data_IF_883912785737
#
_entry.id   IF_883912785737
#
_cell.length_a   1.000
_cell.length_b   1.000
_cell.length_c   1.000
_cell.angle_alpha   90.00
_cell.angle_beta   90.00
_cell.angle_gamma   90.00
#
_symmetry.space_group_name_H-M   'P 1'
#
loop_
_entity.id
_entity.type
_entity.pdbx_description
1 polymer ?
#
# COMPACT_ATOMS: atom_id res chain seq x y z
N UNK A 1 20.44 14.94 0.54
CA UNK A 1 19.30 15.57 1.81
C UNK A 1 18.34 16.29 0.82
N UNK A 2 18.91 17.80 -0.06
CA UNK A 2 17.98 18.85 -0.87
C UNK A 2 17.07 18.41 -1.93
N UNK A 3 18.05 17.37 -2.51
CA UNK A 3 17.28 16.53 -3.87
C UNK A 3 16.11 15.64 -3.28
N UNK A 4 15.98 15.00 -2.30
CA UNK A 4 14.82 14.39 -1.22
C UNK A 4 13.83 15.12 -0.84
N UNK A 5 14.16 16.10 -0.39
CA UNK A 5 12.84 17.05 -0.03
C UNK A 5 12.04 18.02 -1.20
N UNK A 6 13.12 18.67 -1.97
CA UNK A 6 12.65 18.62 -3.44
C UNK A 6 10.94 17.68 -4.19
N UNK A 7 12.16 16.01 -4.35
CA UNK A 7 10.80 14.89 -4.29
C UNK A 7 9.87 15.21 -3.62
N UNK A 8 9.88 15.31 -1.98
CA UNK A 8 8.66 14.67 -0.90
C UNK A 8 8.02 16.25 -1.37
N UNK A 9 8.28 17.44 -1.90
CA UNK A 9 7.59 18.59 -1.84
C UNK A 9 6.20 18.80 -3.09
N UNK A 10 7.14 17.80 -4.47
CA UNK A 10 5.92 17.74 -5.66
C UNK A 10 5.47 16.68 -5.54
N UNK A 11 5.93 15.54 -4.83
CA UNK A 11 4.79 14.62 -4.24
C UNK A 11 3.79 15.21 -3.53
N UNK A 12 3.89 16.13 -2.54
CA UNK A 12 2.87 16.78 -1.65
C UNK A 12 1.98 17.52 -2.55
N UNK A 13 2.46 18.54 -3.50
CA UNK A 13 1.60 19.29 -4.44
C UNK A 13 1.00 18.50 -5.23
N UNK A 14 1.48 16.98 -5.76
CA UNK A 14 0.82 15.77 -6.84
C UNK A 14 -0.35 15.69 -5.87
N UNK A 15 -0.36 14.81 -4.45
CA UNK A 15 -1.45 14.71 -3.68
C UNK A 15 -2.61 15.51 -3.62
N UNK A 16 -2.41 16.91 -2.97
CA UNK A 16 -3.34 17.71 -3.68
C UNK A 16 -3.96 18.53 -4.66
N UNK A 17 -2.93 17.79 -5.79
CA UNK A 17 -3.77 18.12 -6.82
C UNK A 17 -5.01 16.90 -7.08
N UNK A 18 -4.28 15.48 -6.92
CA UNK A 18 -5.01 14.63 -6.63
C UNK A 18 -6.20 14.26 -6.10
N UNK A 19 -6.60 14.94 -4.72
CA UNK A 19 -7.43 15.06 -3.50
C UNK A 19 -8.50 15.65 -4.10
N UNK A 20 -8.16 17.02 -4.85
CA UNK A 20 -9.05 18.32 -5.32
C UNK A 20 -9.52 17.85 -7.04
N UNK A 21 -8.79 16.98 -7.46
CA UNK A 21 -9.68 15.98 -8.60
C UNK A 21 -10.71 14.69 -8.34
N UNK A 22 -11.01 14.85 -6.99
CA UNK A 22 -12.31 13.98 -6.97
C UNK A 22 -11.96 11.93 -6.97
N UNK A 23 -10.35 11.58 -7.06
CA UNK A 23 -9.46 10.30 -7.57
C UNK A 23 -9.74 10.16 -6.16
N UNK A 24 -10.47 8.78 -5.79
CA UNK A 24 -10.83 8.36 -4.23
C UNK A 24 -9.47 6.60 -4.34
N UNK A 25 -8.56 6.43 -5.26
CA UNK A 25 -8.18 5.46 -5.55
C UNK A 25 -6.60 5.75 -5.62
N UNK A 26 -5.95 6.87 -5.29
CA UNK A 26 -4.12 7.15 -5.18
C UNK A 26 -3.58 5.92 -4.17
N UNK A 27 -2.57 5.69 -4.43
CA UNK A 27 -1.39 5.12 -3.54
C UNK A 27 -0.25 5.24 -3.83
N UNK A 28 0.34 6.14 -2.51
CA UNK A 28 1.83 6.34 -2.57
C UNK A 28 2.65 6.27 -1.41
N UNK A 29 3.61 6.09 -2.48
CA UNK A 29 4.35 5.55 -1.12
C UNK A 29 5.73 6.72 -0.39
N UNK A 30 4.91 6.38 1.01
CA UNK A 30 5.20 7.64 1.72
C UNK A 30 6.38 7.03 3.02
N UNK A 31 7.94 7.36 3.51
CA UNK A 31 8.19 6.65 4.76
C UNK A 31 8.12 7.87 5.50
N UNK A 32 7.24 7.81 6.86
CA UNK A 32 7.56 8.22 8.08
C UNK A 32 7.68 7.48 9.17
N UNK A 33 8.43 7.78 9.89
CA UNK A 33 8.53 6.86 11.16
C UNK A 33 9.21 5.91 11.37
N UNK A 34 9.66 5.19 10.32
CA UNK A 34 10.12 3.54 9.94
C UNK A 34 9.24 2.93 9.49
N UNK A 35 7.96 3.07 9.29
CA UNK A 35 7.20 2.20 8.25
C UNK A 35 6.98 3.10 6.97
N UNK A 36 7.40 2.45 5.93
CA UNK A 36 6.97 2.51 4.82
C UNK A 36 5.47 2.05 3.88
N UNK A 37 4.91 3.52 4.36
CA UNK A 37 3.63 3.10 3.18
C UNK A 37 3.51 3.22 1.94
N UNK A 38 3.08 2.45 1.47
CA UNK A 38 2.76 2.09 0.31
C UNK A 38 1.32 2.39 -0.41
N UNK A 39 1.52 3.25 -1.29
CA UNK A 39 0.32 3.37 -2.31
C UNK A 39 0.48 3.40 -3.78
N UNK A 40 -0.60 2.79 -4.25
CA UNK A 40 -0.82 1.98 -5.80
C UNK A 40 -0.11 3.21 -6.37
N UNK A 41 0.83 2.67 -7.53
CA UNK A 41 1.15 3.39 -8.50
C UNK A 41 0.03 3.94 -9.47
N UNK A 42 -1.32 3.15 -9.79
CA UNK A 42 -1.92 3.38 -10.67
C UNK A 42 -3.46 3.61 -9.95
N UNK A 43 -4.23 4.55 -10.96
CA UNK A 43 -5.33 5.17 -10.91
C UNK A 43 -6.10 4.33 -11.76
N UNK A 44 -7.09 3.85 -11.52
CA UNK A 44 -8.53 3.10 -13.24
C UNK A 44 -9.21 4.48 -13.03
N UNK A 45 -9.33 5.41 -14.22
CA UNK A 45 -9.74 5.96 -14.09
C UNK A 45 -11.32 5.45 -14.77
N UNK A 46 -11.22 4.85 -15.59
CA UNK A 46 -12.31 4.08 -16.07
C UNK A 46 -11.54 2.70 -16.47
N UNK A 47 -12.31 1.00 -16.87
CA UNK A 47 -11.65 0.75 -17.04
C UNK A 47 -10.51 0.08 -18.46
N UNK A 48 -10.43 0.92 -19.31
CA UNK A 48 -9.46 1.13 -20.14
C UNK A 48 -8.33 2.39 -20.07
N UNK A 49 -8.50 3.02 -19.05
CA UNK A 49 -7.68 4.13 -18.53
C UNK A 49 -6.65 4.06 -17.35
N UNK A 50 -5.19 3.75 -17.50
CA UNK A 50 -4.59 3.68 -16.21
C UNK A 50 -3.86 5.01 -16.40
N UNK A 51 -3.22 5.26 -14.62
CA UNK A 51 -3.00 6.16 -14.42
C UNK A 51 -1.35 5.97 -14.11
N UNK A 52 0.04 5.58 -14.17
CA UNK A 52 1.08 5.13 -13.65
C UNK A 52 1.88 6.37 -12.94
N UNK A 53 2.17 6.28 -11.44
CA UNK A 53 3.30 7.26 -11.12
C UNK A 53 4.70 6.12 -11.28
N UNK A 54 5.22 6.11 -12.64
CA UNK A 54 6.45 5.84 -12.94
C UNK A 54 7.57 7.01 -13.44
N UNK A 55 9.00 6.53 -13.18
CA UNK A 55 9.86 7.05 -13.15
C UNK A 55 9.68 8.69 -12.81
N UNK A 56 9.29 8.93 -11.46
CA UNK A 56 9.00 10.49 -11.08
C UNK A 56 8.15 11.02 -12.24
N UNK A 57 7.51 10.01 -12.89
CA UNK A 57 6.31 11.18 -13.86
C UNK A 57 4.90 10.28 -13.49
N UNK A 58 4.26 11.17 -13.71
CA UNK A 58 2.70 10.62 -13.91
C UNK A 58 2.02 10.68 -15.71
N UNK A 59 2.15 9.08 -15.76
CA UNK A 59 1.53 8.66 -17.35
C UNK A 59 0.34 8.00 -17.12
N UNK A 60 -0.56 8.70 -18.09
CA UNK A 60 -2.02 8.00 -18.71
C UNK A 60 -1.83 7.28 -19.81
N UNK A 61 -2.37 6.04 -19.82
CA UNK A 61 -2.52 5.26 -20.90
C UNK A 61 -3.93 4.96 -20.85
N UNK A 62 -4.31 4.43 -22.28
CA UNK A 62 -5.46 3.68 -22.59
C UNK A 62 -5.21 2.12 -22.89
N UNK A 63 -5.25 1.65 -22.63
CA UNK A 63 -5.13 -0.24 -22.48
C UNK A 63 -5.30 -0.47 -23.75
N UNK A 64 -6.86 -0.34 -23.55
CA UNK A 64 -7.81 -0.56 -24.98
C UNK A 64 -7.13 -0.08 -26.42
N UNK A 65 -7.25 0.95 -26.41
CA UNK A 65 -6.36 1.63 -27.61
C UNK A 65 -5.27 1.92 -27.95
N UNK A 66 -4.35 1.48 -26.75
CA UNK A 66 -2.86 1.04 -27.07
C UNK A 66 -1.83 2.48 -26.73
N UNK A 67 -2.83 3.52 -26.53
CA UNK A 67 -2.64 4.82 -26.62
C UNK A 67 -1.79 5.49 -25.17
N UNK A 68 -0.38 6.48 -25.61
CA UNK A 68 -0.16 6.94 -24.57
C UNK A 68 -1.09 8.23 -24.70
N UNK A 69 -1.95 9.01 -23.62
CA UNK A 69 -2.25 10.18 -23.54
C UNK A 69 -1.87 10.80 -23.12
N UNK A 70 -1.17 11.01 -21.67
CA UNK A 70 -0.96 12.30 -21.08
C UNK A 70 0.64 11.62 -20.68
N UNK A 71 1.38 13.02 -20.39
CA UNK A 71 2.68 12.85 -19.27
C UNK A 71 2.81 13.71 -18.59
N UNK A 72 2.82 13.60 -17.03
CA UNK A 72 2.51 14.61 -16.56
C UNK A 72 1.44 15.65 -16.33
N UNK A 73 0.61 15.21 -16.74
CA UNK A 73 -0.87 15.84 -17.45
C UNK A 73 -1.04 16.73 -18.63
N UNK A 74 0.69 16.67 -19.27
CA UNK A 74 0.62 17.30 -20.84
C UNK A 74 0.49 16.11 -21.78
N UNK A 75 -0.40 16.29 -22.60
CA UNK A 75 -0.82 15.36 -23.78
C UNK A 75 0.94 15.43 -24.91
N UNK A 76 0.63 14.12 -25.18
CA UNK A 76 2.10 13.59 -25.63
C UNK A 76 1.94 13.90 -27.36
N UNK A 77 2.54 15.30 -27.91
CA UNK A 77 2.58 15.12 -29.28
C UNK A 77 3.93 15.06 -30.42
N UNK A 78 3.77 14.56 -31.29
CA UNK A 78 4.58 14.03 -32.27
C UNK A 78 5.54 12.23 -31.87
N UNK A 79 4.79 11.75 -31.87
CA UNK A 79 4.96 10.14 -31.51
C UNK A 79 4.45 9.72 -32.94
N UNK A 80 5.74 9.17 -33.46
CA UNK A 80 5.47 8.47 -34.86
C UNK A 80 5.45 6.99 -34.51
N UNK A 81 4.01 6.60 -34.90
CA UNK A 81 3.66 4.92 -34.51
C UNK A 81 4.16 3.86 -36.13
N UNK A 82 3.80 2.74 -35.59
CA UNK A 82 4.51 1.60 -36.11
C UNK A 82 5.82 1.66 -36.85
N UNK A 83 6.62 1.90 -35.99
CA UNK A 83 8.28 2.53 -35.99
C UNK A 83 8.73 1.27 -35.45
N UNK A 84 10.08 0.82 -36.51
CA UNK A 84 10.81 -0.55 -36.12
C UNK A 84 12.65 0.36 -35.42
N UNK A 85 12.99 -0.31 -34.31
CA UNK A 85 13.92 0.71 -34.16
C UNK A 85 15.29 -0.60 -33.85
N UNK A 86 16.09 -0.59 -34.22
CA UNK A 86 17.32 -0.99 -33.42
C UNK A 86 17.89 -0.69 -31.90
N UNK A 87 17.76 -1.34 -31.13
CA UNK A 87 18.20 -0.84 -29.46
C UNK A 87 19.40 -1.27 -29.54
N UNK A 88 20.12 -2.42 -30.36
CA UNK A 88 21.26 -2.82 -30.11
C UNK A 88 21.94 -3.51 -31.03
N UNK A 89 23.73 -3.60 -31.12
CA UNK A 89 24.24 -4.42 -32.48
C UNK A 89 23.85 -5.49 -32.62
N UNK A 90 23.28 -6.01 -31.11
CA UNK A 90 23.22 -7.43 -30.68
C UNK A 90 21.60 -8.21 -31.95
N UNK A 91 21.32 -6.90 -32.42
CA UNK A 91 19.47 -7.00 -32.79
C UNK A 91 18.54 -7.07 -32.12
N UNK A 92 18.86 -6.61 -31.18
CA UNK A 92 17.53 -6.01 -29.71
C UNK A 92 16.68 -4.99 -30.69
N UNK A 93 15.12 -5.16 -30.99
CA UNK A 93 14.58 -4.31 -31.62
C UNK A 93 13.13 -3.64 -30.95
N UNK A 94 12.52 -2.51 -31.23
CA UNK A 94 11.32 -1.97 -30.79
C UNK A 94 10.42 -2.13 -31.45
N UNK A 95 9.61 -2.47 -31.87
CA UNK A 95 8.50 -1.93 -32.68
C UNK A 95 7.41 -1.19 -32.64
N UNK A 96 6.93 -0.20 -32.41
CA UNK A 96 6.16 0.10 -31.90
C UNK A 96 6.06 1.90 -32.09
N UNK A 97 5.38 2.81 -31.00
CA UNK A 97 5.63 3.90 -30.91
C UNK A 97 6.68 4.36 -30.40
N UNK A 98 7.34 5.43 -31.01
CA UNK A 98 8.63 5.83 -30.92
C UNK A 98 8.22 7.48 -30.91
N UNK A 99 9.19 8.32 -29.98
CA UNK A 99 8.85 9.70 -30.26
C UNK A 99 10.97 10.23 -29.92
N UNK A 100 11.36 11.28 -30.71
CA UNK A 100 12.67 11.12 -31.04
C UNK A 100 13.97 10.20 -30.99
N UNK A 101 13.27 8.89 -31.85
CA UNK A 101 14.00 8.29 -31.90
C UNK A 101 14.01 7.54 -30.58
N UNK A 102 13.44 7.55 -29.85
CA UNK A 102 13.27 6.50 -28.53
C UNK A 102 12.17 5.80 -28.30
N UNK A 103 11.96 4.30 -27.91
CA UNK A 103 10.54 4.00 -27.40
C UNK A 103 9.78 4.57 -26.94
N UNK A 104 8.38 5.21 -27.28
CA UNK A 104 7.92 6.15 -26.23
C UNK A 104 6.11 6.00 -26.79
N UNK A 105 5.49 4.73 -25.81
CA UNK A 105 4.15 4.55 -26.24
C UNK A 105 4.31 2.95 -26.21
N UNK A 106 3.18 2.32 -26.88
CA UNK A 106 2.78 0.90 -27.11
C UNK A 106 3.55 0.15 -28.16
N UNK A 107 3.95 -0.87 -28.02
CA UNK A 107 4.92 -1.46 -28.72
C UNK A 107 5.47 -3.17 -28.54
N UNK A 108 6.01 -3.95 -29.48
CA UNK A 108 6.70 -5.04 -28.98
C UNK A 108 8.57 -4.95 -29.21
N UNK A 109 8.62 -5.77 -28.15
CA UNK A 109 10.53 -5.94 -28.06
C UNK A 109 10.86 -6.99 -28.08
N UNK A 110 11.30 -7.15 -28.88
CA UNK A 110 12.24 -8.49 -29.46
C UNK A 110 13.95 -8.25 -29.38
N UNK A 111 14.38 -9.94 -28.73
CA UNK A 111 15.95 -10.04 -28.65
C UNK A 111 16.32 -10.18 -29.80
N UNK A 112 18.03 -10.50 -29.32
CA UNK A 112 18.75 -11.15 -30.32
C UNK A 112 18.29 -11.83 -31.40
N UNK A 113 17.64 -12.91 -30.94
CA UNK A 113 17.33 -14.31 -31.81
C UNK A 113 16.03 -13.99 -32.23
N UNK A 114 15.47 -12.75 -32.26
CA UNK A 114 14.01 -12.32 -32.70
C UNK A 114 12.66 -13.09 -32.16
N UNK A 115 12.39 -13.12 -31.23
CA UNK A 115 11.76 -13.75 -30.25
C UNK A 115 11.14 -12.53 -29.34
N UNK A 116 10.09 -12.60 -29.18
CA UNK A 116 8.68 -11.42 -28.67
C UNK A 116 9.39 -11.82 -27.21
N UNK A 117 9.78 -10.85 -26.55
CA UNK A 117 10.12 -10.44 -24.78
C UNK A 117 9.03 -9.68 -24.42
N UNK A 118 8.45 -8.99 -24.83
CA UNK A 118 7.47 -7.88 -24.13
C UNK A 118 6.91 -7.09 -25.16
N UNK A 119 5.73 -6.91 -24.68
CA UNK A 119 4.34 -6.55 -25.49
C UNK A 119 3.77 -5.34 -24.74
N UNK A 120 3.99 -3.93 -25.15
CA UNK A 120 3.22 -2.98 -23.48
C UNK A 120 3.50 -1.34 -24.00
N UNK A 121 3.53 -0.91 -22.82
CA UNK A 121 3.78 0.40 -23.12
C UNK A 121 5.42 0.64 -22.06
N UNK A 122 6.27 1.42 -23.10
CA UNK A 122 7.59 1.60 -22.92
C UNK A 122 8.22 3.32 -23.17
N UNK A 123 8.67 3.65 -22.02
CA UNK A 123 8.79 4.63 -22.10
C UNK A 123 10.70 4.52 -22.16
N UNK A 124 11.71 5.06 -23.28
CA UNK A 124 12.86 5.08 -23.56
C UNK A 124 13.18 3.52 -23.55
N UNK A 125 13.87 2.95 -22.66
CA UNK A 125 14.33 2.07 -21.90
C UNK A 125 13.59 1.06 -21.00
N UNK A 126 12.54 1.78 -20.39
CA UNK A 126 11.49 1.18 -18.89
C UNK A 126 10.25 1.15 -19.60
N UNK A 127 9.72 -0.25 -19.34
CA UNK A 127 8.55 -0.87 -18.98
C UNK A 127 7.91 0.20 -18.27
N UNK A 128 6.34 0.57 -18.65
CA UNK A 128 5.62 1.41 -17.67
C UNK A 128 4.27 1.10 -17.94
N UNK A 129 3.44 1.56 -16.65
CA UNK A 129 1.87 1.50 -17.20
C UNK A 129 1.44 -0.16 -17.27
N UNK A 130 1.51 -0.88 -18.01
CA UNK A 130 0.74 -2.06 -18.41
C UNK A 130 1.33 -2.60 -19.62
N UNK A 131 1.19 -3.85 -19.92
CA UNK A 131 2.08 -4.66 -20.79
C UNK A 131 2.13 -6.44 -20.22
N UNK A 132 2.64 -6.88 -21.39
CA UNK A 132 2.73 -8.81 -21.09
C UNK A 132 4.02 -9.08 -21.41
N UNK A 133 4.86 -10.22 -20.84
CA UNK A 133 6.04 -10.52 -20.69
C UNK A 133 5.59 -12.23 -21.51
N UNK A 134 6.58 -12.22 -22.05
CA UNK A 134 6.80 -13.93 -22.91
C UNK A 134 8.22 -14.63 -22.51
N UNK A 135 7.42 -15.75 -22.24
CA UNK A 135 9.04 -16.59 -22.30
C UNK A 135 9.64 -17.08 -23.78
N UNK A 136 10.74 -16.68 -23.53
CA UNK A 136 10.78 -16.38 -24.93
C UNK A 136 10.79 -17.49 -25.96
N UNK A 137 11.48 -18.60 -25.42
CA UNK A 137 12.11 -20.40 -26.05
C UNK A 137 10.18 -20.80 -26.39
N UNK A 138 9.61 -20.12 -26.05
CA UNK A 138 7.98 -20.93 -26.40
C UNK A 138 7.27 -20.00 -26.69
N UNK A 139 7.24 -18.30 -26.95
CA UNK A 139 6.68 -17.59 -27.17
C UNK A 139 5.01 -17.91 -26.57
N UNK A 140 4.96 -17.97 -25.29
CA UNK A 140 3.65 -18.35 -24.94
C UNK A 140 3.68 -16.60 -23.65
N UNK A 141 2.77 -16.49 -22.87
CA UNK A 141 2.47 -15.45 -22.06
C UNK A 141 3.28 -15.96 -20.44
N UNK A 142 4.04 -14.89 -20.32
CA UNK A 142 4.08 -15.44 -18.87
C UNK A 142 3.62 -14.65 -17.88
N UNK A 143 3.21 -12.92 -17.84
CA UNK A 143 2.78 -12.18 -17.53
C UNK A 143 2.23 -11.27 -17.84
N UNK A 144 0.93 -11.01 -17.84
CA UNK A 144 -0.20 -9.78 -18.18
C UNK A 144 -1.01 -8.78 -17.02
N UNK A 145 -0.19 -7.64 -17.36
CA UNK A 145 -0.90 -6.97 -16.24
C UNK A 145 -0.60 -5.37 -16.12
N UNK A 146 -0.29 -4.36 -14.95
CA UNK A 146 0.18 -3.15 -14.27
C UNK A 146 1.77 -3.57 -14.17
N UNK A 147 2.58 -2.64 -14.75
CA UNK A 147 4.16 -2.66 -14.33
C UNK A 147 4.37 -0.85 -14.45
N UNK A 148 5.95 -1.06 -13.77
CA UNK A 148 5.96 -0.20 -12.79
C UNK A 148 7.93 -0.18 -12.81
N UNK A 149 8.63 0.56 -13.57
CA UNK A 149 9.92 0.84 -13.73
C UNK A 149 10.10 -0.86 -14.53
N UNK A 150 9.60 -1.25 -15.04
CA UNK A 150 10.25 -2.68 -15.53
C UNK A 150 9.78 -4.35 -14.62
N UNK A 151 8.60 -3.60 -13.07
CA UNK A 151 8.48 -4.83 -12.59
C UNK A 151 6.97 -5.05 -12.26
N UNK A 152 6.83 -6.34 -12.24
CA UNK A 152 5.20 -6.29 -12.14
C UNK A 152 4.73 -5.55 -11.25
N UNK A 153 3.59 -5.06 -10.75
CA UNK A 153 2.98 -3.90 -9.69
C UNK A 153 1.31 -4.05 -10.36
N UNK A 154 0.46 -3.70 -9.35
CA UNK A 154 -0.65 -3.23 -9.31
C UNK A 154 -1.59 -4.71 -9.70
N UNK A 155 -2.48 -4.86 -10.34
CA UNK A 155 -3.36 -6.00 -10.68
C UNK A 155 -2.47 -6.82 -11.77
N UNK A 156 -2.30 -7.79 -11.82
CA UNK A 156 -1.63 -8.67 -13.33
C UNK A 156 -2.08 -10.40 -12.81
N UNK A 157 -1.74 -11.10 -14.33
CA UNK A 157 -2.15 -12.32 -13.77
C UNK A 157 -0.63 -13.10 -14.39
N UNK A 158 -0.28 -13.93 -13.96
CA UNK A 158 0.53 -14.68 -14.39
C UNK A 158 0.57 -16.06 -14.80
N UNK A 159 0.85 -16.69 -15.74
CA UNK A 159 1.16 -17.79 -16.67
C UNK A 159 1.88 -18.90 -16.61
N UNK A 160 1.30 -20.03 -16.50
CA UNK A 160 2.75 -21.21 -16.84
C UNK A 160 2.84 -21.37 -18.27
N UNK A 161 4.14 -22.15 -18.17
CA UNK A 161 4.40 -22.52 -19.80
C UNK A 161 3.22 -23.17 -20.39
N UNK A 162 2.51 -23.64 -19.84
CA UNK A 162 1.44 -23.92 -20.80
C UNK A 162 0.12 -23.66 -20.86
N UNK A 163 0.11 -22.10 -20.32
CA UNK A 163 -0.49 -21.21 -20.66
C UNK A 163 -1.87 -21.06 -19.60
N UNK A 164 -1.46 -21.47 -18.44
CA UNK A 164 -2.73 -21.97 -17.92
C UNK A 164 -2.60 -20.79 -16.21
N UNK A 165 -3.52 -20.16 -16.30
CA UNK A 165 -3.51 -18.73 -14.79
C UNK A 165 -2.74 -19.71 -13.70
N UNK A 166 -2.02 -19.34 -13.11
CA UNK A 166 -1.13 -19.36 -11.94
C UNK A 166 -1.76 -18.82 -10.55
N UNK A 167 -1.48 -17.34 -11.49
CA UNK A 167 -1.87 -16.63 -10.09
C UNK A 167 -2.55 -15.16 -10.98
N UNK A 168 -3.85 -14.79 -10.15
CA UNK A 168 -4.45 -13.53 -10.60
C UNK A 168 -4.24 -12.55 -9.39
N UNK A 169 -4.14 -11.39 -9.46
CA UNK A 169 -4.36 -10.48 -8.13
C UNK A 169 -2.97 -10.04 -7.66
N UNK A 170 -2.89 -9.08 -6.66
CA UNK A 170 -2.01 -7.77 -6.88
C UNK A 170 -0.54 -8.09 -6.89
N UNK A 171 0.46 -7.21 -7.01
CA UNK A 171 1.72 -7.28 -7.38
C UNK A 171 2.25 -5.93 -6.77
N UNK A 172 3.43 -6.53 -6.34
CA UNK A 172 4.28 -5.26 -5.64
C UNK A 172 5.77 -5.68 -5.76
N UNK A 173 6.48 -4.79 -6.84
CA UNK A 173 7.97 -5.12 -6.72
C UNK A 173 8.56 -6.38 -7.45
N UNK A 174 7.89 -7.40 -7.91
CA UNK A 174 7.72 -8.47 -9.01
C UNK A 174 7.33 -9.38 -7.61
N UNK A 175 6.56 -9.44 -6.84
CA UNK A 175 6.20 -10.37 -5.50
C UNK A 175 4.81 -10.02 -5.53
N UNK A 176 4.01 -10.88 -4.93
CA UNK A 176 2.67 -11.50 -5.22
C UNK A 176 2.37 -10.62 -3.52
N UNK A 177 1.16 -9.90 -4.08
CA UNK A 177 1.10 -9.35 -2.91
C UNK A 177 0.25 -10.17 -1.64
N UNK A 178 0.61 -10.32 -0.35
CA UNK A 178 0.47 -11.14 0.58
C UNK A 178 -0.93 -10.73 1.37
N UNK A 179 -2.18 -11.10 1.48
CA UNK A 179 -3.06 -10.41 1.95
C UNK A 179 -2.99 -10.92 3.75
N UNK A 180 -2.14 -11.46 4.11
CA UNK A 180 -2.07 -11.75 5.53
C UNK A 180 -0.42 -11.66 5.85
N UNK A 181 -0.38 -10.33 6.79
CA UNK A 181 0.97 -10.13 6.89
C UNK A 181 1.17 -10.52 8.22
N UNK A 182 2.70 -11.24 8.42
CA UNK A 182 3.10 -11.61 9.79
C UNK A 182 4.44 -10.65 10.07
N UNK A 183 4.23 -9.50 10.78
CA UNK A 183 5.30 -8.49 10.99
C UNK A 183 6.28 -9.21 11.96
N UNK A 184 7.40 -9.19 11.87
CA UNK A 184 8.29 -9.79 12.71
C UNK A 184 10.23 -9.62 12.28
N UNK A 185 10.22 -8.26 11.37
CA UNK A 185 11.18 -7.37 11.26
C UNK A 185 11.26 -6.48 11.21
N UNK A 186 12.00 -5.14 11.45
CA UNK A 186 11.75 -3.74 11.22
C UNK A 186 12.01 -2.88 10.26
N UNK A 187 11.61 -3.60 8.83
CA UNK A 187 11.87 -3.36 7.11
C UNK A 187 10.52 -4.18 6.62
N UNK A 188 9.35 -4.14 7.14
CA UNK A 188 8.25 -4.99 6.52
C UNK A 188 7.51 -3.79 5.63
N UNK A 189 7.38 -3.77 4.65
CA UNK A 189 6.15 -2.91 3.95
C UNK A 189 4.81 -3.32 4.25
N UNK A 190 3.91 -1.93 4.53
CA UNK A 190 2.58 -2.29 5.02
C UNK A 190 1.99 -1.63 4.05
N UNK A 191 0.70 -2.23 3.28
CA UNK A 191 0.50 -1.60 1.82
C UNK A 191 -1.71 -1.53 2.64
N UNK A 192 -1.95 -1.43 1.69
CA UNK A 192 -3.86 -1.46 2.08
C UNK A 192 -4.42 -2.50 1.64
N UNK A 193 -3.73 -3.29 0.51
CA UNK A 193 -4.43 -4.88 0.39
C UNK A 193 -4.48 -5.97 1.34
N UNK A 194 -3.31 -5.55 2.74
CA UNK A 194 -3.52 -6.11 3.57
C UNK A 194 -5.16 -6.64 4.47
N UNK A 195 -5.39 -7.92 4.49
CA UNK A 195 -6.22 -7.81 5.49
C UNK A 195 -5.93 -8.34 6.80
N UNK A 196 -4.66 -9.10 7.31
CA UNK A 196 -4.46 -9.69 8.04
C UNK A 196 -3.54 -9.11 8.62
N UNK A 197 -3.05 -8.34 9.53
CA UNK A 197 -2.23 -7.67 10.37
C UNK A 197 -1.89 -8.16 11.36
N UNK A 198 -0.73 -9.54 11.72
CA UNK A 198 -0.37 -9.53 13.10
C UNK A 198 1.33 -9.27 13.05
N UNK A 199 1.41 -9.06 14.39
CA UNK A 199 2.63 -8.65 14.59
C UNK A 199 3.23 -9.64 15.73
N UNK A 200 4.22 -10.00 16.02
CA UNK A 200 5.16 -11.06 16.05
C UNK A 200 5.35 -10.18 18.12
N UNK A 201 5.23 -11.20 18.85
CA UNK A 201 5.59 -11.02 20.24
C UNK A 201 7.21 -10.33 20.22
N UNK A 202 7.34 -9.55 21.26
CA UNK A 202 8.29 -8.99 21.57
C UNK A 202 9.18 -7.70 20.33
N UNK A 203 8.30 -6.92 19.32
CA UNK A 203 8.47 -6.69 18.18
C UNK A 203 8.23 -5.02 18.36
N UNK A 204 9.43 -4.39 17.09
CA UNK A 204 8.97 -2.33 17.46
C UNK A 204 8.97 -2.38 18.55
N UNK A 205 9.80 -2.48 19.25
CA UNK A 205 10.14 -1.55 20.65
C UNK A 205 11.49 -0.71 20.68
N UNK A 206 11.75 -0.25 19.18
CA UNK A 206 12.32 0.75 18.65
C UNK A 206 12.19 1.93 19.14
N UNK A 207 12.91 3.41 19.34
CA UNK A 207 12.64 4.39 19.69
C UNK A 207 12.03 5.31 18.71
N UNK A 208 12.08 4.81 17.49
CA UNK A 208 11.85 5.42 16.46
C UNK A 208 10.32 4.79 15.55
N UNK A 209 9.88 3.94 16.66
CA UNK A 209 8.26 3.76 16.78
C UNK A 209 7.35 4.45 17.34
N UNK A 210 7.08 5.24 17.07
CA UNK A 210 6.74 6.93 17.75
C UNK A 210 4.97 7.21 17.40
N UNK A 211 4.96 6.61 16.37
CA UNK A 211 3.37 6.80 15.65
C UNK A 211 3.25 5.78 14.91
N UNK A 212 2.11 4.75 15.16
CA UNK A 212 1.26 3.53 14.55
C UNK A 212 0.40 4.14 13.75
N UNK A 213 -0.05 4.58 12.63
CA UNK A 213 -0.90 5.08 12.34
C UNK A 213 -1.52 3.82 10.81
N UNK A 214 -2.62 3.04 11.01
CA UNK A 214 -2.92 2.15 10.03
C UNK A 214 -3.79 2.66 9.47
N UNK A 215 -4.49 3.94 9.16
CA UNK A 215 -6.13 4.41 8.51
C UNK A 215 -5.59 4.24 7.09
N UNK A 216 -4.94 4.04 6.64
CA UNK A 216 -4.30 3.98 4.92
C UNK A 216 -4.96 2.31 5.03
N UNK A 217 -5.06 1.54 5.69
CA UNK A 217 -5.31 0.05 5.27
C UNK A 217 -6.84 -0.04 5.34
N UNK A 218 -7.31 0.27 4.27
CA UNK A 218 -8.56 -0.09 4.51
C UNK A 218 -9.37 -0.90 3.78
N UNK A 219 -8.49 -2.31 3.47
CA UNK A 219 -8.82 -3.66 3.62
C UNK A 219 -8.59 -4.37 4.68
N UNK A 220 -7.75 -3.89 5.70
CA UNK A 220 -7.84 -4.31 7.08
C UNK A 220 -9.04 -4.86 7.84
N UNK A 221 -9.19 -6.21 8.09
CA UNK A 221 -10.33 -7.20 8.42
C UNK A 221 -9.76 -7.61 9.97
N UNK A 222 -8.53 -8.18 10.23
CA UNK A 222 -8.24 -8.44 11.62
C UNK A 222 -6.43 -7.30 11.61
N UNK A 223 -6.76 -6.92 13.06
CA UNK A 223 -5.62 -6.37 13.62
C UNK A 223 -5.02 -7.35 14.89
N UNK A 224 -3.85 -8.04 14.65
CA UNK A 224 -3.64 -8.77 16.04
C UNK A 224 -2.47 -7.98 16.37
N UNK A 225 -1.56 -7.84 17.68
CA UNK A 225 -0.20 -7.67 18.05
C UNK A 225 -0.34 -8.83 19.28
N UNK A 226 1.03 -9.30 19.63
CA UNK A 226 1.60 -10.02 20.42
C UNK A 226 1.47 -9.09 21.66
N UNK A 227 2.30 -9.96 22.83
CA UNK A 227 2.65 -9.43 23.90
C UNK A 227 4.25 -8.51 23.48
N UNK A 228 4.11 -7.48 24.90
CA UNK A 228 5.80 -6.82 24.49
C UNK A 228 5.87 -6.27 23.58
N UNK A 229 5.05 -5.42 22.63
CA UNK A 229 5.09 -5.22 21.75
C UNK A 229 4.90 -3.64 21.79
N UNK A 230 5.48 -2.77 20.49
CA UNK A 230 5.29 -1.16 20.40
C UNK A 230 5.53 -0.33 21.75
N UNK A 231 6.84 -0.79 22.60
CA UNK A 231 7.05 0.05 23.75
C UNK A 231 6.84 1.82 23.67
N UNK A 232 7.71 1.54 22.38
CA UNK A 232 8.17 3.64 22.62
C UNK A 232 6.63 4.19 22.00
N UNK A 233 5.63 3.27 21.26
CA UNK A 233 4.66 4.13 20.40
C UNK A 233 3.96 5.06 21.18
N UNK A 234 4.13 6.37 21.29
CA UNK A 234 2.92 7.17 21.79
C UNK A 234 1.85 7.59 20.92
N UNK A 235 1.32 7.43 19.77
CA UNK A 235 0.30 7.31 19.18
C UNK A 235 -0.10 6.42 18.16
N UNK A 236 -1.56 5.72 18.66
CA UNK A 236 -2.08 5.01 17.67
C UNK A 236 -3.48 5.12 16.83
N UNK A 237 -3.41 5.17 15.41
CA UNK A 237 -4.55 5.80 15.20
C UNK A 237 -5.04 4.17 14.38
N UNK A 238 -6.17 3.57 14.92
CA UNK A 238 -6.84 3.06 13.58
C UNK A 238 -8.81 3.82 13.26
N UNK A 239 -8.43 4.52 12.37
CA UNK A 239 -9.48 5.37 11.94
C UNK A 239 -9.83 5.27 10.54
N UNK A 240 -11.49 5.42 10.24
CA UNK A 240 -11.80 4.76 9.40
C UNK A 240 -11.56 3.64 8.71
N UNK A 241 -11.74 2.49 9.29
CA UNK A 241 -10.98 0.95 8.70
C UNK A 241 -12.72 0.30 8.53
N UNK A 242 -13.59 0.66 7.75
CA UNK A 242 -14.95 0.56 7.35
C UNK A 242 -14.46 -1.47 7.33
N UNK A 243 -13.70 -2.31 7.10
CA UNK A 243 -14.11 -3.44 6.77
C UNK A 243 -13.35 -4.24 8.40
N UNK A 244 -12.77 -3.61 8.92
CA UNK A 244 -12.14 -4.25 10.48
C UNK A 244 -13.06 -4.68 11.31
N UNK A 245 -12.78 -5.86 11.60
CA UNK A 245 -13.55 -6.47 12.63
C UNK A 245 -13.41 -7.48 13.93
N UNK A 246 -12.00 -7.29 14.09
CA UNK A 246 -11.04 -7.66 15.21
C UNK A 246 -10.15 -6.92 15.57
N UNK A 247 -9.97 -6.65 16.76
CA UNK A 247 -8.33 -5.90 17.22
C UNK A 247 -7.99 -6.50 18.07
N UNK A 248 -7.01 -7.37 18.42
CA UNK A 248 -6.73 -7.78 19.52
C UNK A 248 -5.00 -8.09 19.78
N UNK A 249 -4.84 -7.24 21.41
CA UNK A 249 -3.55 -6.67 21.78
C UNK A 249 -3.28 -7.68 22.81
N UNK A 250 -2.11 -8.37 22.45
CA UNK A 250 -1.26 -9.25 23.23
C UNK A 250 -0.81 -8.38 25.03
N UNK A 251 -0.37 -8.78 25.41
CA UNK A 251 -0.25 -8.23 27.15
C UNK A 251 0.92 -7.61 27.19
N UNK A 252 1.14 -6.57 27.55
CA UNK A 252 2.02 -5.32 27.92
C UNK A 252 2.44 -4.20 26.30
N UNK A 253 1.72 -4.62 25.71
CA UNK A 253 1.66 -3.68 24.49
C UNK A 253 1.43 -2.38 24.55
N UNK A 254 1.96 -1.56 24.25
CA UNK A 254 1.95 -0.48 23.76
C UNK A 254 2.23 0.04 25.19
N UNK A 255 3.17 -0.45 25.94
CA UNK A 255 3.28 0.31 27.53
C UNK A 255 4.98 0.45 27.75
N UNK A 256 5.60 1.39 27.69
CA UNK A 256 7.02 1.60 28.22
C UNK A 256 7.17 0.95 29.87
N UNK A 257 6.44 1.64 30.88
CA UNK A 257 6.26 1.55 32.12
C UNK A 257 5.95 0.14 32.38
N UNK A 258 6.42 -0.84 32.48
CA UNK A 258 5.91 -2.36 32.79
C UNK A 258 5.14 -2.81 34.37
N UNK A 259 6.40 -1.65 35.31
CA UNK A 259 6.03 -2.10 36.55
C UNK A 259 5.82 -0.53 36.96
N UNK A 260 5.77 1.06 37.21
CA UNK A 260 5.59 1.87 37.55
C UNK A 260 4.55 2.63 36.89
N UNK A 261 3.51 3.11 38.00
CA UNK A 261 2.63 3.74 37.41
C UNK A 261 3.21 5.27 36.76
N UNK A 262 3.06 5.39 35.85
CA UNK A 262 3.74 6.50 34.92
C UNK A 262 2.49 7.13 33.52
N UNK A 263 1.90 8.29 33.65
CA UNK A 263 1.04 8.84 32.84
C UNK A 263 1.90 9.53 31.91
N UNK A 264 1.94 9.30 30.64
CA UNK A 264 2.84 10.11 29.75
C UNK A 264 1.54 10.68 28.59
N UNK A 265 1.67 12.19 29.14
CA UNK A 265 0.59 13.17 28.43
C UNK A 265 0.22 12.96 26.94
N UNK A 266 1.03 12.42 26.74
CA UNK A 266 1.14 12.51 25.34
C UNK A 266 1.02 10.93 24.46
N UNK A 267 0.59 9.81 25.31
CA UNK A 267 0.17 8.75 24.80
C UNK A 267 -1.46 9.03 24.89
N UNK A 268 -1.41 8.45 23.51
CA UNK A 268 -2.76 8.38 23.05
C UNK A 268 -3.15 7.47 21.73
N UNK A 269 -4.79 6.98 22.66
CA UNK A 269 -5.03 6.21 21.47
C UNK A 269 -6.57 6.32 20.83
N UNK A 270 -6.50 5.99 19.47
CA UNK A 270 -8.00 6.32 18.96
C UNK A 270 -8.12 5.38 17.86
N UNK A 271 -9.42 4.91 18.11
CA UNK A 271 -10.18 3.81 17.12
C UNK A 271 -11.44 4.45 16.81
N UNK A 272 -11.86 4.90 15.53
CA UNK A 272 -12.61 6.04 15.04
C UNK A 272 -13.46 5.00 13.91
N UNK A 273 -14.35 5.62 13.89
CA UNK A 273 -15.21 5.22 11.98
C UNK A 273 -14.81 3.87 11.73
N UNK A 274 -14.95 2.66 12.73
CA UNK A 274 -14.51 1.38 12.15
C UNK A 274 -15.93 0.47 12.30
N UNK A 275 -17.04 0.66 11.06
CA UNK A 275 -18.16 0.59 10.88
C UNK A 275 -18.32 -1.19 11.70
N UNK A 276 -17.75 -2.09 10.99
CA UNK A 276 -17.85 -3.49 10.63
C UNK A 276 -17.12 -4.36 12.54
N UNK A 277 -16.14 -3.37 13.25
CA UNK A 277 -15.72 -3.44 14.44
C UNK A 277 -16.32 -4.55 14.91
N UNK A 278 -16.41 -5.86 15.68
CA UNK A 278 -17.29 -6.42 16.68
C UNK A 278 -16.29 -6.88 17.84
N UNK A 279 -15.16 -7.12 17.71
CA UNK A 279 -14.33 -7.20 18.99
C UNK A 279 -13.00 -6.61 18.76
N UNK A 280 -13.00 -5.89 20.49
CA UNK A 280 -11.98 -5.17 20.77
C UNK A 280 -11.08 -6.05 22.10
N UNK A 281 -10.01 -6.49 21.91
CA UNK A 281 -9.50 -7.22 22.82
C UNK A 281 -8.16 -6.97 22.98
N UNK A 282 -7.93 -6.99 24.12
CA UNK A 282 -6.46 -6.35 24.76
C UNK A 282 -6.11 -6.80 26.16
N UNK A 283 -4.92 -7.53 26.10
CA UNK A 283 -4.05 -8.30 27.34
C UNK A 283 -3.82 -7.35 28.66
N UNK A 284 -3.55 -7.92 29.34
CA UNK A 284 -3.41 -7.40 30.80
C UNK A 284 -2.21 -6.41 30.83
N UNK A 285 -2.29 -5.46 31.21
CA UNK A 285 -1.44 -4.25 31.43
C UNK A 285 -1.03 -3.64 29.84
N UNK A 286 -1.42 -3.78 29.34
CA UNK A 286 -1.47 -2.91 27.83
C UNK A 286 -2.32 -1.90 27.96
N UNK A 287 -1.29 -0.62 27.05
CA UNK A 287 -1.43 0.75 27.16
C UNK A 287 -1.40 1.26 28.60
N UNK A 288 -1.38 0.79 29.85
CA UNK A 288 -1.05 1.37 30.87
C UNK A 288 -0.46 2.89 31.32
N UNK A 289 0.12 3.46 30.64
CA UNK A 289 0.67 4.27 30.53
C UNK A 289 -0.15 5.29 29.17
N UNK A 290 -1.03 5.04 28.62
CA UNK A 290 -1.81 5.96 28.08
C UNK A 290 -2.74 7.49 28.90
N UNK A 291 -2.57 8.31 27.93
CA UNK A 291 -3.21 9.19 28.78
C UNK A 291 -4.99 9.74 28.60
N UNK A 292 -5.15 9.13 26.72
CA UNK A 292 -6.37 9.38 26.17
C UNK A 292 -6.64 8.00 25.43
N UNK A 293 -7.46 7.27 25.72
CA UNK A 293 -8.68 6.58 25.07
C UNK A 293 -9.70 6.63 24.25
N UNK A 294 -9.46 7.10 22.71
CA UNK A 294 -11.06 7.85 22.04
C UNK A 294 -11.79 6.41 21.31
N UNK A 295 -12.66 5.77 21.77
CA UNK A 295 -13.77 5.04 20.92
C UNK A 295 -14.65 5.51 20.55
N UNK A 296 -14.99 5.60 19.29
CA UNK A 296 -15.73 6.71 18.84
C UNK A 296 -16.37 6.00 17.42
N UNK A 297 -18.11 6.28 17.01
CA UNK A 297 -18.48 5.87 16.03
C UNK A 297 -18.27 3.89 15.67
N UNK A 298 -18.41 3.08 16.52
CA UNK A 298 -18.04 1.84 15.92
C UNK A 298 -19.36 1.43 16.03
N UNK A 299 -20.63 1.16 15.30
CA UNK A 299 -21.75 0.62 15.93
C UNK A 299 -22.01 -0.63 16.19
N UNK A 300 -21.22 -1.84 15.17
CA UNK A 300 -21.26 -3.41 15.38
C UNK A 300 -20.49 -3.71 16.67
N UNK A 301 -19.82 -2.98 16.91
CA UNK A 301 -18.57 -3.20 18.55
C UNK A 301 -19.69 -4.07 19.42
N UNK A 302 -19.05 -5.24 19.75
CA UNK A 302 -20.05 -6.66 20.93
C UNK A 302 -19.21 -6.61 21.89
N UNK A 303 -18.14 -7.00 21.44
CA UNK A 303 -17.28 -7.37 22.83
C UNK A 303 -15.83 -6.15 23.16
N UNK A 304 -16.04 -5.56 24.41
CA UNK A 304 -14.35 -5.07 24.73
C UNK A 304 -14.20 -5.89 25.96
N UNK A 305 -12.72 -6.18 26.07
CA UNK A 305 -12.39 -6.89 26.79
C UNK A 305 -10.57 -6.15 27.12
N UNK A 306 -10.65 -6.38 28.19
CA UNK A 306 -9.41 -5.49 28.97
C UNK A 306 -8.80 -6.10 30.09
N UNK A 307 -7.56 -7.04 30.08
CA UNK A 307 -7.02 -7.64 30.88
C UNK A 307 -7.58 -9.02 31.16
N UNK A 308 -7.19 -9.65 32.37
CA UNK A 308 -7.78 -11.12 33.29
C UNK A 308 -8.75 -10.72 34.42
N UNK A 309 -9.86 -11.70 33.98
CA UNK A 309 -10.54 -11.37 35.11
C UNK A 309 -10.58 -11.71 36.08
N UNK A 310 -9.01 -12.34 36.97
CA UNK A 310 -8.81 -12.45 37.63
C UNK A 310 -7.35 -11.92 38.66
N UNK A 311 -7.18 -11.08 37.99
CA UNK A 311 -5.79 -10.44 38.06
C UNK A 311 -5.74 -9.05 38.03
N UNK A 312 -4.94 -8.20 38.74
CA UNK A 312 -5.14 -7.05 38.51
C UNK A 312 -4.46 -6.54 37.44
N UNK A 313 -5.03 -5.57 36.23
CA UNK A 313 -5.17 -5.24 34.92
C UNK A 313 -4.98 -3.72 35.13
N UNK A 314 -3.90 -2.93 34.49
CA UNK A 314 -3.46 -1.57 34.44
C UNK A 314 -3.86 -0.59 33.29
N UNK A 315 -4.41 -1.64 32.20
CA UNK A 315 -4.93 -0.98 30.92
C UNK A 315 -6.03 0.27 30.96
N UNK A 316 -5.22 1.41 30.14
CA UNK A 316 -5.56 2.58 30.86
C UNK A 316 -5.99 3.32 32.05
N UNK A 317 -5.12 2.58 32.72
CA UNK A 317 -5.43 3.18 34.52
C UNK A 317 -5.54 4.59 34.66
N UNK A 318 -4.80 5.53 33.92
CA UNK A 318 -4.66 6.80 34.06
C UNK A 318 -4.98 7.86 32.93
N UNK A 319 -5.93 6.65 32.01
CA UNK A 319 -6.38 7.70 30.85
C UNK A 319 -7.59 8.54 30.82
N UNK A 320 -7.93 9.06 30.26
CA UNK A 320 -9.88 9.41 29.68
C UNK A 320 -10.27 8.69 29.09
N UNK A 321 -11.06 8.08 29.20
CA UNK A 321 -11.58 7.11 28.56
C UNK A 321 -13.27 7.84 27.72
N UNK A 322 -13.63 8.00 26.50
CA UNK A 322 -14.14 8.86 25.64
C UNK A 322 -14.97 7.53 24.67
N UNK A 323 -16.59 7.16 24.73
CA UNK A 323 -16.95 6.19 24.29
C UNK A 323 -18.28 7.04 24.01
N UNK A 324 -18.44 7.02 22.40
CA UNK A 324 -19.01 7.61 22.05
C UNK A 324 -19.63 7.22 20.82
N UNK A 325 -21.02 7.28 20.27
CA UNK A 325 -22.26 6.47 19.32
C UNK A 325 -22.85 7.91 18.65
N UNK A 326 -22.69 8.15 17.69
CA UNK A 326 -23.35 9.04 16.80
C UNK A 326 -24.55 8.34 16.33
N UNK A 327 -25.17 7.75 17.28
CA UNK A 327 -26.82 7.16 16.25
C UNK A 327 -27.55 8.29 16.26
N UNK A 328 -27.26 8.86 15.06
CA UNK A 328 -28.74 9.94 15.12
C UNK A 328 -29.38 8.71 14.67
N UNK A 329 -30.75 8.98 15.16
CA UNK A 329 -31.94 7.87 15.37
C UNK A 329 -32.34 8.60 14.18
N UNK A 330 -32.73 7.55 13.23
CA UNK A 330 -34.08 7.54 12.60
C UNK A 330 -35.15 7.65 12.91
N UNK A 331 -35.58 8.76 13.38
CA UNK A 331 -37.10 8.96 13.03
C UNK A 331 -37.61 8.71 11.99
#
# INVERSE_FOLDING_TARGET
>A
MLSQLVKMLKYQEYCELMLKKDVKDSSLMMRKNGLCWYHEGLIEKSHSVVVGLCLNRMIEVNVDSHELLRVDGEEVKGIDHNRMLDLSDDGERWEGDVLNNEPYGWGVLYDSENRMTYEGFRLKDVNVCYGRSYYPDIQKREYEGEICEGKRWGRGVQYDRSENKVYEGEWMNDNKVEKRVVMNKENQLLHNHIEELIVSNNSYNGREWRILDLSFMSNMQLFQVGDDCFENVKEVKLIGLSKLKRVVIGEKSFTKHKYWYGNDPNRRFYLKNCERLRELKMGRDSFSDFAICEIKNVPSLEVIEMGELNEYSYNFSYASLELKSDSQGMM
#
